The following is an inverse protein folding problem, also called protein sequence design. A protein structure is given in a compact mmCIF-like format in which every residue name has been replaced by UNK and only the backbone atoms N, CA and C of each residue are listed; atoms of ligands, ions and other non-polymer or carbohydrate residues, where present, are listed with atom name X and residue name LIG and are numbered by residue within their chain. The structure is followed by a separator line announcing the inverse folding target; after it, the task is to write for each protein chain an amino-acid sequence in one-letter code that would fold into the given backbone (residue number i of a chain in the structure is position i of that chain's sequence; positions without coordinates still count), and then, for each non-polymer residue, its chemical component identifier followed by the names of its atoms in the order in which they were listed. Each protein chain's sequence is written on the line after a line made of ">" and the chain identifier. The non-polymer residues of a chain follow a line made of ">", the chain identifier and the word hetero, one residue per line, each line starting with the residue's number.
data_IF_831514227631
#
_entry.id   IF_831514227631
#
_cell.length_a   1.000
_cell.length_b   1.000
_cell.length_c   1.000
_cell.angle_alpha   90.00
_cell.angle_beta   90.00
_cell.angle_gamma   90.00
#
_symmetry.space_group_name_H-M   'P 1'
#
loop_
_entity.id
_entity.type
_entity.pdbx_description
1 polymer ?
#
# COMPACT_ATOMS: atom_id res chain seq x y z
N UNK A 1 65.68 -9.49 -25.81
CA UNK A 1 65.04 -9.33 -24.64
C UNK A 1 64.94 -8.05 -24.56
N UNK A 2 66.52 -7.50 -24.21
CA UNK A 2 66.72 -6.07 -23.99
C UNK A 2 65.68 -4.74 -24.65
N UNK A 3 65.23 -4.94 -26.19
CA UNK A 3 64.62 -4.00 -27.09
C UNK A 3 63.34 -4.26 -26.33
N UNK A 4 62.52 -4.74 -25.72
CA UNK A 4 60.99 -5.13 -25.57
C UNK A 4 61.06 -4.26 -24.21
N UNK A 5 62.02 -4.21 -23.27
CA UNK A 5 61.77 -3.50 -21.68
C UNK A 5 61.98 -1.99 -22.28
N UNK A 6 63.10 -1.73 -23.13
CA UNK A 6 63.28 -0.06 -23.09
C UNK A 6 61.68 -0.01 -24.34
N UNK A 7 61.06 -0.58 -25.03
CA UNK A 7 59.86 -0.06 -25.71
C UNK A 7 58.68 0.02 -24.85
N UNK A 8 58.95 -0.75 -23.63
CA UNK A 8 58.29 -0.65 -22.58
C UNK A 8 58.06 0.49 -21.21
N UNK A 9 59.58 0.66 -21.20
CA UNK A 9 59.98 2.33 -20.91
C UNK A 9 59.67 3.66 -21.07
N UNK A 10 59.39 3.50 -22.55
CA UNK A 10 59.56 4.72 -23.40
C UNK A 10 57.88 4.78 -23.55
N UNK A 11 57.31 3.94 -23.57
CA UNK A 11 55.59 3.96 -23.09
C UNK A 11 55.11 4.28 -22.32
N UNK A 12 55.55 4.42 -20.94
CA UNK A 12 55.26 4.63 -19.56
C UNK A 12 55.58 6.06 -19.49
N UNK A 13 56.57 6.62 -20.06
CA UNK A 13 57.16 7.94 -19.76
C UNK A 13 55.76 8.99 -21.00
N UNK A 14 55.33 8.29 -21.84
CA UNK A 14 54.80 9.24 -22.73
C UNK A 14 52.71 9.39 -22.30
N UNK A 15 52.59 7.69 -21.85
CA UNK A 15 51.31 8.09 -20.91
C UNK A 15 51.66 8.73 -19.56
N UNK A 16 52.56 9.33 -19.19
CA UNK A 16 53.06 9.90 -17.81
C UNK A 16 52.49 11.64 -18.11
N UNK A 17 52.06 12.05 -19.60
CA UNK A 17 52.04 12.91 -20.26
C UNK A 17 50.98 13.93 -20.38
N UNK A 18 50.06 12.92 -19.68
CA UNK A 18 48.16 12.69 -19.83
C UNK A 18 48.13 12.78 -18.34
N UNK A 19 48.68 13.63 -17.33
CA UNK A 19 48.44 13.88 -16.02
C UNK A 19 47.52 15.25 -16.24
N UNK A 20 46.30 15.20 -15.64
CA UNK A 20 45.43 16.59 -16.04
C UNK A 20 46.11 17.65 -15.06
N UNK A 21 46.24 18.53 -15.71
CA UNK A 21 47.16 19.92 -14.34
C UNK A 21 45.91 20.34 -12.92
N UNK A 22 46.63 20.26 -11.95
CA UNK A 22 46.43 20.42 -10.35
C UNK A 22 45.05 21.43 -10.80
N UNK A 23 44.90 22.41 -11.87
CA UNK A 23 43.72 23.21 -12.44
C UNK A 23 43.25 22.26 -12.65
N UNK A 24 42.90 21.01 -13.34
CA UNK A 24 41.97 20.06 -14.05
C UNK A 24 41.51 19.15 -12.82
N UNK A 25 42.52 18.60 -12.01
CA UNK A 25 41.76 17.82 -10.75
C UNK A 25 41.51 18.58 -9.77
N UNK A 26 41.11 19.95 -9.92
CA UNK A 26 40.46 20.45 -9.07
C UNK A 26 39.12 21.21 -9.68
N UNK A 27 39.21 20.96 -11.09
CA UNK A 27 37.90 21.06 -11.30
C UNK A 27 37.05 19.85 -11.88
N UNK A 28 37.69 18.74 -11.95
CA UNK A 28 36.71 17.50 -11.94
C UNK A 28 36.04 17.33 -10.60
N UNK A 29 37.01 17.64 -9.27
CA UNK A 29 36.75 17.18 -7.99
C UNK A 29 35.68 18.56 -7.44
N UNK A 30 35.19 19.42 -8.63
CA UNK A 30 34.40 20.23 -8.14
C UNK A 30 32.86 20.32 -8.83
N UNK A 31 33.22 19.48 -10.20
CA UNK A 31 32.12 19.40 -11.07
C UNK A 31 31.16 17.51 -10.53
N UNK A 32 32.26 16.91 -9.81
CA UNK A 32 31.25 15.82 -9.46
C UNK A 32 30.76 15.47 -8.30
N UNK A 33 31.59 16.86 -6.74
CA UNK A 33 30.71 16.36 -5.96
C UNK A 33 29.05 16.77 -5.79
N UNK A 34 29.06 18.32 -6.65
CA UNK A 34 27.74 18.66 -6.21
C UNK A 34 26.80 17.69 -7.43
N UNK A 35 27.33 17.13 -8.78
CA UNK A 35 26.02 16.20 -9.05
C UNK A 35 25.31 15.57 -8.40
N UNK A 36 26.53 14.55 -7.81
CA UNK A 36 26.07 13.65 -7.78
C UNK A 36 25.23 13.54 -6.13
N UNK A 37 25.61 14.67 -5.30
CA UNK A 37 24.67 14.95 -4.40
C UNK A 37 23.13 15.63 -4.70
N UNK A 38 23.17 15.94 -5.66
CA UNK A 38 22.27 16.64 -6.48
C UNK A 38 21.36 15.19 -7.20
N UNK A 39 21.86 14.28 -7.64
CA UNK A 39 21.71 12.97 -7.70
C UNK A 39 20.63 12.22 -7.16
N UNK A 40 21.78 11.45 -6.11
CA UNK A 40 21.77 11.03 -4.79
C UNK A 40 20.10 11.81 -3.92
N UNK A 41 19.91 13.33 -4.05
CA UNK A 41 19.44 13.88 -3.39
C UNK A 41 17.76 13.23 -4.14
N UNK A 42 17.92 13.30 -5.94
CA UNK A 42 16.56 13.49 -6.44
C UNK A 42 16.12 11.93 -6.47
N UNK A 43 17.04 11.28 -6.15
CA UNK A 43 16.95 9.78 -6.45
C UNK A 43 16.37 9.32 -4.53
N UNK A 44 16.39 10.01 -3.43
CA UNK A 44 15.80 10.07 -2.53
C UNK A 44 15.02 10.51 -2.59
N UNK A 45 14.43 11.45 -2.71
CA UNK A 45 12.93 12.53 -3.42
C UNK A 45 12.27 11.39 -3.74
N UNK A 46 12.84 10.87 -4.90
CA UNK A 46 12.06 9.97 -5.67
C UNK A 46 11.72 8.83 -4.72
N UNK A 47 12.30 8.26 -4.00
CA UNK A 47 12.33 6.57 -3.39
C UNK A 47 11.30 7.17 -2.20
N UNK A 48 11.37 8.45 -1.61
CA UNK A 48 10.72 8.69 -0.55
C UNK A 48 8.68 8.90 -1.09
N UNK A 49 8.46 9.77 -2.23
CA UNK A 49 7.80 9.87 -3.03
C UNK A 49 6.83 8.68 -3.64
N UNK A 50 7.79 7.32 -4.04
CA UNK A 50 6.97 6.78 -4.80
C UNK A 50 6.33 5.61 -2.79
N UNK A 51 7.34 5.65 -2.13
CA UNK A 51 6.72 5.16 -0.99
C UNK A 51 5.40 5.30 -0.32
N UNK A 52 5.26 6.97 -0.52
CA UNK A 52 4.11 7.96 0.34
C UNK A 52 2.69 7.40 -0.73
N UNK A 53 3.43 7.34 -2.46
CA UNK A 53 2.09 6.45 -3.16
C UNK A 53 1.19 5.56 -2.80
N UNK A 54 2.34 4.73 -2.64
CA UNK A 54 1.76 3.56 -2.11
C UNK A 54 1.45 3.57 -0.76
N UNK A 55 1.96 3.72 0.10
CA UNK A 55 0.87 4.33 1.37
C UNK A 55 -0.44 4.87 1.26
N UNK A 56 -0.45 5.88 0.47
CA UNK A 56 -1.86 6.29 0.81
C UNK A 56 -2.17 5.11 -0.59
N UNK A 57 -1.99 4.37 -0.78
CA UNK A 57 -2.74 3.32 -2.44
C UNK A 57 -3.30 2.06 -0.99
N UNK A 58 -2.21 1.46 -0.33
CA UNK A 58 -2.85 0.86 1.00
C UNK A 58 -3.69 1.19 1.93
N UNK A 59 -3.61 2.69 2.42
CA UNK A 59 -4.68 3.12 3.36
C UNK A 59 -6.02 3.14 2.69
N UNK A 60 -6.04 3.80 1.13
CA UNK A 60 -7.52 3.60 0.94
C UNK A 60 -7.96 2.00 0.08
N UNK A 61 -6.99 1.30 -0.23
CA UNK A 61 -7.85 -0.06 -0.22
C UNK A 61 -8.23 -0.24 1.38
N UNK A 62 -7.29 -0.30 2.06
CA UNK A 62 -7.48 -0.68 4.15
C UNK A 62 -9.10 -0.16 4.40
N UNK A 63 -8.81 1.11 4.04
CA UNK A 63 -10.62 1.65 4.21
C UNK A 63 -11.25 1.52 3.79
N UNK A 64 -11.03 1.27 2.48
CA UNK A 64 -12.35 0.77 1.24
C UNK A 64 -13.03 -0.99 2.08
N UNK A 65 -11.97 -1.69 2.55
CA UNK A 65 -12.29 -3.15 3.12
C UNK A 65 -13.04 -2.99 3.88
N UNK A 66 -12.45 -2.24 5.42
CA UNK A 66 -13.10 -1.63 7.00
C UNK A 66 -14.58 -1.87 6.37
N UNK A 67 -14.95 -0.30 5.37
CA UNK A 67 -16.17 0.12 5.11
C UNK A 67 -16.67 -1.19 4.02
N UNK A 68 -16.20 -2.21 3.54
CA UNK A 68 -17.36 -3.15 2.63
C UNK A 68 -17.45 -4.51 3.71
N UNK A 69 -16.56 -4.51 5.09
CA UNK A 69 -16.96 -5.01 5.92
C UNK A 69 -17.87 -5.04 7.06
N UNK A 70 -18.12 -3.59 7.08
CA UNK A 70 -19.24 -3.14 8.00
C UNK A 70 -20.62 -2.91 7.09
N UNK A 71 -20.05 -2.50 5.73
CA UNK A 71 -21.25 -2.22 4.94
C UNK A 71 -21.91 -3.67 4.37
N UNK A 72 -20.88 -4.94 4.49
CA UNK A 72 -21.85 -6.16 4.34
C UNK A 72 -22.16 -6.87 5.51
N UNK A 73 -22.39 -6.59 6.81
CA UNK A 73 -22.74 -6.34 7.88
C UNK A 73 -24.33 -5.76 7.54
N UNK A 74 -24.59 -4.93 7.27
CA UNK A 74 -25.48 -3.86 7.22
C UNK A 74 -26.52 -4.10 5.93
N UNK A 75 -25.43 -4.68 4.76
CA UNK A 75 -26.22 -5.01 3.81
C UNK A 75 -26.95 -5.95 3.33
N UNK A 76 -26.39 -7.49 4.48
CA UNK A 76 -26.59 -8.76 4.72
C UNK A 76 -28.33 -9.27 4.68
N UNK A 77 -28.94 -8.79 5.58
CA UNK A 77 -29.74 -8.69 6.28
C UNK A 77 -30.23 -7.82 4.98
N UNK A 78 -30.50 -6.66 4.85
CA UNK A 78 -31.36 -5.82 4.02
C UNK A 78 -31.54 -6.48 2.54
N UNK A 79 -30.59 -7.41 1.78
CA UNK A 79 -30.49 -8.23 1.00
C UNK A 79 -31.43 -9.24 1.05
N UNK A 80 -31.09 -10.19 2.20
CA UNK A 80 -32.48 -11.21 2.50
C UNK A 80 -33.50 -10.68 2.64
N UNK A 81 -34.27 -9.58 3.36
CA UNK A 81 -35.69 -9.08 2.88
C UNK A 81 -35.48 -8.85 1.79
N UNK A 82 -35.03 -8.16 0.58
CA UNK A 82 -35.30 -8.32 -0.67
C UNK A 82 -35.32 -9.15 -1.55
N UNK A 83 -34.44 -10.12 -1.30
CA UNK A 83 -34.60 -11.28 -1.65
C UNK A 83 -36.16 -12.01 -1.35
N UNK A 84 -36.52 -12.64 -0.04
CA UNK A 84 -37.68 -12.94 0.54
C UNK A 84 -38.83 -12.22 -0.16
N UNK A 85 -38.84 -10.81 0.22
CA UNK A 85 -40.29 -10.19 -0.96
C UNK A 85 -40.16 -10.48 -2.30
N UNK A 86 -38.67 -10.30 -3.16
CA UNK A 86 -38.50 -10.51 -4.58
C UNK A 86 -39.43 -12.09 -4.80
N UNK A 87 -38.94 -13.26 -3.73
CA UNK A 87 -39.47 -14.79 -3.41
C UNK A 87 -40.57 -14.78 -3.87
N UNK A 88 -41.22 -14.04 -2.58
CA UNK A 88 -42.75 -13.75 -2.48
C UNK A 88 -43.94 -13.37 -3.29
N UNK A 89 -42.98 -12.04 -4.66
CA UNK A 89 -43.86 -12.00 -5.53
C UNK A 89 -43.87 -12.78 -6.63
N UNK A 90 -42.67 -13.74 -6.89
CA UNK A 90 -42.84 -14.63 -7.58
C UNK A 90 -44.31 -15.64 -7.66
N UNK A 91 -44.90 -16.15 -5.86
CA UNK A 91 -45.64 -16.60 -5.77
C UNK A 91 -47.33 -15.75 -5.91
N UNK A 92 -47.29 -14.82 -6.49
CA UNK A 92 -48.31 -14.14 -7.11
C UNK A 92 -49.10 -12.71 -5.61
N UNK A 93 -47.97 -12.54 -4.72
CA UNK A 93 -48.38 -11.71 -3.60
C UNK A 93 -47.45 -10.66 -3.43
N UNK A 94 -48.32 -9.29 -3.78
CA UNK A 94 -47.92 -7.88 -4.04
C UNK A 94 -46.88 -7.67 -3.20
N UNK A 95 -45.76 -6.67 -3.67
CA UNK A 95 -44.85 -6.59 -2.70
C UNK A 95 -44.91 -6.35 -0.95
N UNK A 96 -45.84 -5.51 -0.98
CA UNK A 96 -46.51 -4.33 0.31
C UNK A 96 -46.83 -5.91 1.36
N UNK A 97 -47.30 -6.68 1.20
CA UNK A 97 -48.26 -7.85 1.75
C UNK A 97 -46.81 -9.09 2.37
N UNK A 98 -45.66 -9.14 0.78
CA UNK A 98 -44.11 -9.95 1.05
C UNK A 98 -43.43 -8.96 1.77
N UNK A 99 -43.53 -7.82 1.99
CA UNK A 99 -42.60 -6.93 2.96
C UNK A 99 -42.94 -7.26 3.97
N UNK A 100 -44.50 -6.85 4.76
CA UNK A 100 -45.15 -7.25 5.85
C UNK A 100 -45.15 -8.65 6.44
N UNK A 101 -44.59 -9.58 5.81
CA UNK A 101 -43.74 -10.90 6.54
C UNK A 101 -42.74 -11.24 6.34
N UNK A 102 -42.08 -10.88 5.25
CA UNK A 102 -40.52 -10.98 4.87
C UNK A 102 -39.97 -10.32 6.28
N UNK A 103 -40.15 -8.82 6.62
CA UNK A 103 -39.42 -8.07 7.51
C UNK A 103 -39.40 -8.71 9.31
N UNK A 104 -40.60 -9.46 9.61
CA UNK A 104 -40.33 -9.90 10.49
C UNK A 104 -39.78 -11.52 10.57
N UNK A 105 -39.83 -12.21 9.69
CA UNK A 105 -39.05 -13.46 9.29
C UNK A 105 -37.33 -13.14 9.17
N UNK A 106 -37.34 -12.07 8.32
CA UNK A 106 -35.75 -12.11 8.52
C UNK A 106 -35.38 -11.24 10.16
N UNK A 107 -36.14 -10.83 10.19
CA UNK A 107 -35.79 -9.97 11.53
C UNK A 107 -35.81 -11.15 12.65
N UNK A 108 -36.40 -11.95 13.10
CA UNK A 108 -36.56 -13.58 13.77
C UNK A 108 -35.03 -14.22 12.98
N UNK A 109 -34.61 -14.49 12.12
CA UNK A 109 -33.15 -15.13 11.62
C UNK A 109 -31.98 -14.18 12.47
N UNK A 110 -32.32 -12.81 11.97
CA UNK A 110 -31.24 -12.02 12.49
C UNK A 110 -31.41 -12.26 14.22
N UNK A 111 -32.29 -12.30 14.84
CA UNK A 111 -32.76 -12.31 16.63
C UNK A 111 -32.04 -13.59 16.95
N UNK A 112 -32.16 -14.57 15.80
CA UNK A 112 -31.49 -15.75 16.18
C UNK A 112 -29.80 -16.27 16.00
N UNK A 113 -29.76 -15.64 14.85
CA UNK A 113 -28.01 -15.07 14.80
C UNK A 113 -27.17 -14.27 15.96
N UNK A 114 -28.11 -13.35 15.94
CA UNK A 114 -28.08 -12.47 17.73
C UNK A 114 -27.84 -13.70 18.70
N UNK A 115 -28.66 -14.29 19.07
CA UNK A 115 -28.83 -14.99 20.68
C UNK A 115 -27.47 -16.25 20.22
N UNK A 116 -27.10 -16.21 19.00
CA UNK A 116 -26.28 -17.36 18.99
C UNK A 116 -24.87 -17.00 19.65
N UNK A 117 -24.56 -17.40 21.07
CA UNK A 117 -23.77 -16.86 21.72
C UNK A 117 -22.19 -16.97 20.82
N UNK A 118 -21.19 -16.05 21.45
CA UNK A 118 -20.39 -15.96 20.37
C UNK A 118 -19.96 -15.39 19.12
N UNK A 119 -20.98 -15.21 18.07
CA UNK A 119 -21.13 -14.88 16.79
C UNK A 119 -21.26 -13.13 16.49
N UNK A 120 -22.09 -12.68 17.77
CA UNK A 120 -22.18 -10.91 17.57
C UNK A 120 -20.56 -10.83 18.17
N UNK A 121 -19.83 -11.06 19.35
CA UNK A 121 -18.59 -10.85 19.67
C UNK A 121 -17.76 -11.25 19.00
N UNK A 122 -17.29 -12.18 18.12
CA UNK A 122 -16.64 -12.30 16.96
C UNK A 122 -16.33 -11.47 16.16
N UNK A 123 -17.77 -10.79 15.22
CA UNK A 123 -17.95 -10.19 14.30
C UNK A 123 -17.63 -8.61 14.76
N UNK A 124 -17.78 -8.31 16.08
CA UNK A 124 -17.38 -7.04 16.15
C UNK A 124 -15.72 -6.55 16.67
N UNK A 125 -15.29 -8.11 17.34
CA UNK A 125 -13.65 -7.85 17.66
C UNK A 125 -13.02 -8.15 16.10
N UNK A 126 -13.58 -8.83 14.94
CA UNK A 126 -12.71 -8.87 13.97
C UNK A 126 -12.83 -7.46 13.22
N UNK A 127 -14.01 -6.60 13.41
CA UNK A 127 -14.16 -5.11 13.31
C UNK A 127 -13.05 -4.41 13.56
N UNK A 128 -13.12 -4.70 15.13
CA UNK A 128 -11.97 -3.99 15.45
C UNK A 128 -10.77 -4.55 15.24
N UNK A 129 -10.00 -5.40 15.36
CA UNK A 129 -9.03 -6.07 15.31
C UNK A 129 -8.33 -5.67 13.46
N UNK A 130 -9.18 -5.47 12.34
CA UNK A 130 -9.36 -4.66 10.87
C UNK A 130 -8.17 -3.28 11.58
N UNK A 131 -9.69 -2.55 12.18
CA UNK A 131 -9.18 -1.24 11.96
C UNK A 131 -7.30 -1.41 12.96
N UNK A 132 -7.47 -1.91 13.75
CA UNK A 132 -5.78 -2.24 14.80
C UNK A 132 -4.99 -2.31 14.00
N UNK A 133 -5.25 -3.47 12.67
CA UNK A 133 -4.14 -3.84 11.26
C UNK A 133 -4.21 -2.69 10.73
N UNK A 134 -5.27 -2.06 10.14
CA UNK A 134 -5.09 -0.94 9.57
C UNK A 134 -3.99 0.32 10.53
N UNK A 135 -4.05 0.40 11.59
CA UNK A 135 -3.67 1.60 12.10
C UNK A 135 -1.94 1.22 12.01
N UNK A 136 -1.27 -0.03 12.36
CA UNK A 136 -0.02 -1.12 12.63
C UNK A 136 0.61 -1.20 11.43
N UNK A 137 -0.36 -1.31 9.99
CA UNK A 137 0.30 -1.14 8.47
C UNK A 137 1.12 0.46 8.33
N UNK A 138 -0.43 1.62 8.81
CA UNK A 138 0.10 2.40 8.21
C UNK A 138 1.27 3.27 8.97
N UNK A 139 1.36 2.78 10.44
CA UNK A 139 2.76 2.67 11.28
C UNK A 139 4.46 2.52 10.68
N UNK A 140 3.99 0.86 10.52
CA UNK A 140 4.61 0.73 9.48
C UNK A 140 5.31 0.94 8.70
N UNK A 141 4.70 1.23 7.60
CA UNK A 141 4.62 2.45 6.61
C UNK A 141 5.47 4.06 6.28
N UNK A 142 4.66 4.43 7.88
CA UNK A 142 5.38 5.79 8.15
C UNK A 142 7.08 5.28 8.81
N UNK A 143 7.20 4.51 9.41
CA UNK A 143 9.07 3.90 9.71
C UNK A 143 9.64 3.84 8.52
N UNK A 144 9.33 3.15 7.88
CA UNK A 144 9.45 2.60 5.92
C UNK A 144 10.34 4.40 5.73
N UNK A 145 9.15 5.06 5.70
CA UNK A 145 9.19 5.89 5.15
C UNK A 145 10.66 7.17 5.58
N UNK A 146 10.16 7.23 7.17
CA UNK A 146 11.38 7.53 7.69
C UNK A 146 13.13 7.38 7.47
N UNK A 147 12.79 5.60 7.06
CA UNK A 147 14.53 5.25 6.85
C UNK A 147 15.02 5.36 5.65
N UNK A 148 14.04 5.58 4.64
CA UNK A 148 14.25 5.81 3.34
C UNK A 148 14.54 7.24 3.71
N UNK A 149 14.36 8.29 4.59
CA UNK A 149 15.02 9.13 4.27
C UNK A 149 16.35 9.71 4.60
N UNK A 150 16.84 8.51 4.94
CA UNK A 150 17.98 8.70 5.11
C UNK A 150 19.47 8.91 3.94
#
# INVERSE_FOLDING_TARGET
>A
MVITALRYNLRIQKVGFLTPSLSQYNALDKVTPKSYQEIERNMNKVNVAVVRLVQFVVFVVFTFIVMAYFGAIILLPLDAIALLIKLMGVVGLHGFIGALIAIPAVGYLVLMAYKTPGLGSIVIETGLDLVATGKAKIEAFNAIASNVKG
#
